data_IF_648979873977
#
_entry.id   IF_648979873977
#
_cell.length_a   1.000
_cell.length_b   1.000
_cell.length_c   1.000
_cell.angle_alpha   90.00
_cell.angle_beta   90.00
_cell.angle_gamma   90.00
#
_symmetry.space_group_name_H-M   'P 1'
#
loop_
_entity.id
_entity.type
_entity.pdbx_description
1 polymer ?
#
# COMPACT_ATOMS: atom_id res chain seq x y z
N UNK A 1 13.47 -27.53 15.35
CA UNK A 1 13.21 -26.09 14.11
C UNK A 1 14.13 -26.36 13.10
N UNK A 2 12.99 -26.28 12.31
CA UNK A 2 13.35 -26.47 10.72
C UNK A 2 13.57 -25.25 9.87
N UNK A 3 14.62 -25.34 9.26
CA UNK A 3 14.50 -23.63 8.46
C UNK A 3 14.48 -23.96 7.21
N UNK A 4 13.25 -22.85 6.68
CA UNK A 4 12.65 -23.17 5.49
C UNK A 4 13.65 -22.28 4.50
N UNK A 5 13.87 -22.89 3.37
CA UNK A 5 14.33 -21.80 2.45
C UNK A 5 13.60 -20.50 2.20
N UNK A 6 14.40 -19.55 2.04
CA UNK A 6 13.75 -18.32 1.76
C UNK A 6 14.18 -17.43 1.11
N UNK A 7 13.89 -16.61 0.13
CA UNK A 7 14.13 -15.74 -0.91
C UNK A 7 13.76 -14.26 -0.73
N UNK A 8 15.33 -13.34 -0.73
CA UNK A 8 15.18 -12.00 -0.32
C UNK A 8 15.26 -11.36 -1.44
N UNK A 9 15.55 -11.71 -2.00
CA UNK A 9 16.37 -11.00 -3.71
C UNK A 9 15.00 -10.90 -4.57
N UNK A 10 14.50 -10.07 -4.49
CA UNK A 10 13.94 -9.60 -5.81
C UNK A 10 13.64 -10.33 -7.52
N UNK A 11 14.68 -10.86 -7.40
CA UNK A 11 15.35 -10.81 -8.79
C UNK A 11 15.58 -12.56 -8.97
N UNK A 12 15.72 -12.72 -7.50
CA UNK A 12 15.82 -14.56 -7.29
C UNK A 12 14.94 -15.32 -7.09
N UNK A 13 13.80 -14.01 -6.44
CA UNK A 13 12.39 -14.27 -6.45
C UNK A 13 11.44 -14.75 -7.60
N UNK A 14 12.21 -14.13 -9.10
CA UNK A 14 11.62 -14.21 -10.33
C UNK A 14 12.16 -15.47 -11.05
N UNK A 15 13.17 -16.03 -10.49
CA UNK A 15 14.00 -17.61 -11.28
C UNK A 15 12.80 -18.42 -11.26
N UNK A 16 12.65 -19.45 -12.55
CA UNK A 16 11.89 -20.36 -12.87
C UNK A 16 11.94 -21.65 -11.08
N UNK A 17 12.71 -21.77 -10.90
CA UNK A 17 12.59 -22.72 -9.34
C UNK A 17 12.49 -22.04 -7.86
N UNK A 18 12.32 -20.59 -7.78
CA UNK A 18 12.21 -20.02 -6.91
C UNK A 18 10.30 -20.65 -6.43
N UNK A 19 10.40 -20.68 -5.08
CA UNK A 19 8.97 -20.66 -4.26
C UNK A 19 8.06 -20.03 -4.61
N UNK A 20 6.87 -20.14 -5.03
CA UNK A 20 6.03 -19.38 -5.32
C UNK A 20 5.26 -18.86 -4.20
N UNK A 21 5.00 -17.94 -3.86
CA UNK A 21 4.64 -17.25 -2.54
C UNK A 21 2.82 -17.35 -2.57
N UNK A 22 2.20 -16.95 -4.01
CA UNK A 22 0.83 -16.73 -3.54
C UNK A 22 0.54 -17.61 -5.25
N UNK A 23 0.50 -19.20 -4.54
CA UNK A 23 -0.07 -20.05 -5.90
C UNK A 23 -1.53 -19.58 -6.51
N UNK A 24 -2.57 -19.23 -5.72
CA UNK A 24 -3.88 -19.32 -6.03
C UNK A 24 -3.88 -17.50 -6.04
N UNK A 25 -2.88 -17.11 -6.49
CA UNK A 25 -3.11 -15.14 -6.71
C UNK A 25 -4.27 -15.21 -7.75
N UNK A 26 -4.59 -15.54 -8.81
CA UNK A 26 -5.51 -15.74 -9.55
C UNK A 26 -6.74 -16.08 -9.20
N UNK A 27 -7.29 -16.49 -8.09
CA UNK A 27 -8.40 -16.41 -7.34
C UNK A 27 -8.58 -15.08 -5.90
N UNK A 28 -7.46 -14.17 -6.09
CA UNK A 28 -7.62 -12.72 -5.23
C UNK A 28 -8.75 -11.75 -5.78
N UNK A 29 -8.88 -11.21 -4.88
CA UNK A 29 -9.75 -9.92 -5.33
C UNK A 29 -9.07 -8.82 -5.54
N UNK A 30 -8.99 -7.91 -6.72
CA UNK A 30 -8.50 -6.70 -7.03
C UNK A 30 -7.09 -6.90 -7.56
N UNK A 31 -6.93 -8.04 -8.33
CA UNK A 31 -5.93 -8.43 -9.20
C UNK A 31 -6.53 -7.29 -10.77
N UNK A 32 -5.91 -6.61 -11.40
CA UNK A 32 -6.00 -6.18 -12.29
C UNK A 32 -6.41 -6.93 -13.73
N UNK A 33 -5.61 -8.34 -13.91
CA UNK A 33 -6.15 -9.28 -14.60
C UNK A 33 -5.57 -10.55 -14.34
N UNK A 34 -5.75 -11.92 -14.77
CA UNK A 34 -5.03 -13.27 -14.03
C UNK A 34 -4.31 -13.01 -14.70
N UNK A 35 -3.14 -13.58 -14.33
CA UNK A 35 -1.69 -14.10 -14.70
C UNK A 35 -2.14 -15.46 -15.50
N UNK A 36 -1.62 -15.64 -16.54
CA UNK A 36 -1.24 -16.53 -17.64
C UNK A 36 -0.28 -17.46 -17.29
N UNK A 37 0.58 -17.29 -16.11
CA UNK A 37 1.71 -18.44 -15.75
C UNK A 37 1.82 -17.52 -14.00
N UNK A 38 1.72 -18.55 -13.05
CA UNK A 38 1.34 -17.78 -11.85
C UNK A 38 3.08 -18.25 -11.84
N UNK A 39 3.65 -16.70 -11.06
CA UNK A 39 5.36 -16.43 -10.75
C UNK A 39 5.04 -15.56 -9.72
N UNK A 40 5.63 -15.08 -9.08
CA UNK A 40 6.29 -13.92 -7.80
C UNK A 40 5.92 -12.68 -8.15
N UNK A 41 6.16 -12.42 -9.72
CA UNK A 41 5.60 -11.10 -10.59
C UNK A 41 4.25 -11.27 -10.47
N UNK A 42 3.28 -10.14 -9.84
CA UNK A 42 1.97 -10.61 -10.23
C UNK A 42 1.35 -9.28 -10.89
N UNK A 43 2.50 -8.09 -11.69
CA UNK A 43 1.81 -7.43 -12.18
C UNK A 43 3.10 -7.53 -13.40
N UNK A 44 2.76 -7.50 -14.83
CA UNK A 44 3.63 -7.36 -15.70
C UNK A 44 2.84 -6.18 -16.60
N UNK A 45 3.87 -4.77 -16.88
CA UNK A 45 3.01 -4.46 -17.62
C UNK A 45 4.33 -3.48 -18.68
N UNK A 46 4.22 -3.27 -20.31
CA UNK A 46 4.88 -2.73 -21.15
C UNK A 46 4.33 -1.88 -21.60
N UNK A 47 5.25 -0.55 -21.57
CA UNK A 47 4.74 0.84 -22.83
C UNK A 47 5.52 0.75 -23.64
N UNK A 48 5.16 1.28 -25.19
CA UNK A 48 6.19 1.56 -26.26
C UNK A 48 5.52 2.87 -26.35
N UNK A 49 6.27 3.31 -27.93
CA UNK A 49 5.62 4.39 -28.33
C UNK A 49 7.31 4.45 -29.24
N UNK A 50 6.33 4.46 -30.78
CA UNK A 50 7.64 4.63 -31.67
C UNK A 50 8.20 3.39 -31.76
N UNK A 51 9.60 2.83 -32.80
CA UNK A 51 9.98 2.08 -33.21
C UNK A 51 11.59 2.07 -32.01
N UNK A 52 11.72 1.36 -31.24
CA UNK A 52 12.93 0.77 -30.15
C UNK A 52 14.22 0.97 -30.99
N UNK A 53 13.91 0.12 -31.82
CA UNK A 53 15.08 -0.47 -32.38
C UNK A 53 15.72 0.14 -33.95
N UNK A 54 14.63 1.19 -34.24
CA UNK A 54 15.04 2.36 -35.77
C UNK A 54 15.70 3.02 -34.58
N UNK A 55 15.08 3.01 -33.63
CA UNK A 55 15.90 4.73 -32.46
C UNK A 55 17.60 4.06 -32.30
N UNK A 56 17.44 2.99 -31.58
CA UNK A 56 19.02 2.51 -31.55
C UNK A 56 19.57 2.44 -33.01
N UNK A 57 19.29 2.19 -33.54
CA UNK A 57 20.01 2.20 -34.97
C UNK A 57 20.29 3.39 -35.69
N UNK A 58 19.61 4.45 -35.12
CA UNK A 58 19.86 6.13 -35.51
C UNK A 58 20.56 6.86 -34.38
N UNK A 59 21.24 5.86 -33.23
CA UNK A 59 21.56 7.13 -32.50
C UNK A 59 23.13 6.73 -32.44
N UNK A 60 23.60 7.84 -32.44
CA UNK A 60 24.81 8.40 -32.66
C UNK A 60 25.68 7.71 -31.00
N UNK A 61 25.13 7.75 -30.01
CA UNK A 61 25.58 7.40 -28.35
C UNK A 61 24.83 6.77 -28.38
N UNK A 62 25.09 5.26 -27.51
CA UNK A 62 24.53 4.73 -26.55
C UNK A 62 24.84 4.24 -25.45
N UNK A 63 23.92 4.43 -24.39
CA UNK A 63 24.45 4.60 -22.80
C UNK A 63 23.93 3.70 -22.37
N UNK A 64 24.14 2.47 -21.63
CA UNK A 64 23.43 1.64 -20.51
C UNK A 64 24.11 1.61 -19.32
N UNK A 65 23.55 1.81 -18.41
CA UNK A 65 23.19 1.51 -16.97
C UNK A 65 22.55 0.60 -16.05
N UNK A 66 22.94 0.37 -15.28
CA UNK A 66 21.63 -0.50 -13.85
C UNK A 66 22.25 0.70 -12.46
N UNK A 67 21.30 0.77 -11.97
CA UNK A 67 20.89 1.71 -11.24
C UNK A 67 19.72 0.94 -10.00
N UNK A 68 20.53 1.37 -8.98
CA UNK A 68 19.60 0.41 -7.76
C UNK A 68 19.10 1.22 -7.09
N UNK A 69 18.12 0.83 -6.13
CA UNK A 69 17.60 2.30 -5.46
C UNK A 69 17.39 1.19 -4.13
N UNK A 70 17.65 1.36 -2.57
CA UNK A 70 17.44 0.77 -1.52
C UNK A 70 15.95 1.30 -0.84
N UNK A 71 14.91 0.42 -0.36
CA UNK A 71 13.93 0.50 0.40
C UNK A 71 13.67 1.86 1.42
N UNK A 72 13.26 2.76 1.04
CA UNK A 72 13.10 4.05 1.74
C UNK A 72 12.05 4.45 2.44
N UNK A 73 12.00 4.82 4.03
CA UNK A 73 10.45 5.70 4.36
C UNK A 73 10.61 7.16 3.74
N UNK A 74 9.72 7.60 3.45
CA UNK A 74 9.13 8.88 3.06
C UNK A 74 9.60 10.11 4.33
N UNK A 75 10.04 9.70 5.15
CA UNK A 75 10.59 10.89 6.29
C UNK A 75 9.48 12.19 6.59
N UNK A 76 8.52 11.70 6.45
CA UNK A 76 7.42 12.79 6.59
C UNK A 76 8.00 13.12 8.39
N UNK A 77 7.71 14.17 8.70
CA UNK A 77 7.65 14.31 10.47
C UNK A 77 6.54 14.24 11.09
N UNK A 78 5.59 14.15 10.53
CA UNK A 78 4.24 13.63 11.55
C UNK A 78 4.30 12.03 10.94
N UNK A 79 4.23 11.45 12.35
CA UNK A 79 3.31 9.52 11.95
C UNK A 79 2.16 9.65 11.67
N UNK A 80 1.75 8.36 11.48
CA UNK A 80 0.18 7.68 10.66
C UNK A 80 -0.35 8.30 12.02
N UNK A 81 -1.70 8.81 11.95
CA UNK A 81 -2.49 9.24 13.44
C UNK A 81 -3.76 9.15 13.10
N UNK A 82 -4.95 8.59 13.35
CA UNK A 82 -6.02 8.56 13.55
C UNK A 82 -6.85 8.89 14.62
N UNK A 83 -7.57 9.20 15.07
CA UNK A 83 -9.20 9.04 15.83
C UNK A 83 -10.56 8.66 15.32
N UNK A 84 -11.14 7.90 15.99
CA UNK A 84 -12.36 7.24 15.80
C UNK A 84 -13.02 7.38 16.77
N UNK A 85 -14.47 7.69 16.29
CA UNK A 85 -15.99 8.16 16.96
C UNK A 85 -16.95 7.51 16.31
N UNK A 86 -17.84 6.94 17.10
CA UNK A 86 -19.66 6.60 16.49
C UNK A 86 -19.86 7.54 17.38
N UNK A 87 -20.82 8.19 16.60
CA UNK A 87 -21.53 9.32 16.88
C UNK A 87 -23.06 8.89 17.47
N UNK A 88 -24.04 9.58 18.04
CA UNK A 88 -25.38 9.41 18.54
C UNK A 88 -26.35 8.78 17.11
N UNK A 89 -26.00 8.96 16.14
CA UNK A 89 -26.95 8.94 15.21
C UNK A 89 -25.83 7.52 14.62
N UNK A 90 -25.30 7.06 14.76
CA UNK A 90 -24.22 5.60 14.50
C UNK A 90 -23.25 6.16 13.09
N UNK A 91 -23.24 7.41 12.64
CA UNK A 91 -22.20 7.45 11.34
C UNK A 91 -20.87 7.20 11.94
N UNK A 92 -19.61 6.46 11.67
CA UNK A 92 -18.29 6.91 11.84
C UNK A 92 -17.63 7.98 11.65
N UNK A 93 -17.32 8.79 12.54
CA UNK A 93 -17.03 9.65 12.41
C UNK A 93 -15.18 9.64 12.29
N UNK A 94 -14.60 9.73 11.12
CA UNK A 94 -12.99 9.29 11.17
C UNK A 94 -12.33 10.82 10.81
N UNK A 95 -11.31 10.94 12.22
CA UNK A 95 -10.27 11.89 11.71
C UNK A 95 -8.59 11.33 11.51
N UNK A 96 -8.05 11.60 10.45
CA UNK A 96 -6.95 10.78 9.75
C UNK A 96 -5.46 11.41 9.12
N UNK A 97 -4.55 11.45 9.57
CA UNK A 97 -3.78 11.76 8.70
C UNK A 97 -3.51 11.11 7.24
N UNK A 98 -4.47 11.13 6.26
CA UNK A 98 -4.39 10.59 5.27
C UNK A 98 -4.66 11.67 3.90
N UNK A 99 -3.85 12.27 2.46
CA UNK A 99 -4.18 12.85 1.66
C UNK A 99 -5.29 12.26 0.34
N UNK A 100 -5.95 11.03 0.83
CA UNK A 100 -6.70 10.27 0.05
C UNK A 100 -8.05 10.24 0.64
N UNK A 101 -8.67 11.38 1.41
CA UNK A 101 -10.14 11.00 2.17
C UNK A 101 -10.92 10.31 1.29
N UNK A 102 -11.28 10.48 0.09
CA UNK A 102 -12.16 9.64 -0.95
C UNK A 102 -11.55 8.19 -0.74
N UNK A 103 -10.96 7.84 -0.98
CA UNK A 103 -10.01 6.46 -1.61
C UNK A 103 -10.64 5.70 0.00
N UNK A 104 -10.08 6.21 1.08
CA UNK A 104 -10.21 5.74 2.49
C UNK A 104 -11.26 5.31 2.63
N UNK A 105 -12.40 6.37 2.24
CA UNK A 105 -13.80 6.15 2.92
C UNK A 105 -14.24 4.85 1.99
N UNK A 106 -13.72 4.42 0.67
CA UNK A 106 -14.41 3.45 -0.25
C UNK A 106 -13.73 2.54 0.40
N UNK A 107 -12.53 2.44 0.56
CA UNK A 107 -12.07 1.01 1.27
C UNK A 107 -12.50 0.79 2.50
N UNK A 108 -12.40 1.38 3.96
CA UNK A 108 -13.40 1.53 5.02
C UNK A 108 -14.71 0.42 4.77
N UNK A 109 -15.33 1.64 3.78
CA UNK A 109 -16.64 0.82 3.41
C UNK A 109 -16.75 -0.52 3.11
N UNK A 110 -15.53 -0.99 2.14
CA UNK A 110 -15.90 -2.31 1.77
C UNK A 110 -14.92 -2.79 3.43
N UNK A 111 -14.39 -2.29 3.79
CA UNK A 111 -13.86 -3.48 4.67
C UNK A 111 -15.04 -3.50 6.16
N UNK A 112 -15.56 -2.52 6.12
CA UNK A 112 -16.71 -3.14 7.52
C UNK A 112 -18.09 -3.32 6.92
N UNK A 113 -18.09 -3.23 5.97
CA UNK A 113 -19.36 -3.39 5.10
C UNK A 113 -20.31 -2.52 5.32
N UNK A 114 -20.28 -1.30 5.52
CA UNK A 114 -20.97 -0.24 6.09
C UNK A 114 -21.31 0.62 4.74
N UNK A 115 -22.35 1.54 4.62
CA UNK A 115 -22.33 2.18 3.18
C UNK A 115 -21.54 3.36 3.09
N UNK A 116 -20.95 3.88 2.60
CA UNK A 116 -20.63 5.22 2.71
C UNK A 116 -20.86 6.37 3.03
N UNK A 117 -22.07 6.34 3.14
CA UNK A 117 -23.03 7.75 3.37
C UNK A 117 -23.31 7.69 5.54
N UNK A 118 -22.61 6.89 5.74
CA UNK A 118 -22.20 6.15 7.47
C UNK A 118 -21.11 6.56 7.78
N UNK A 119 -20.03 6.88 6.68
CA UNK A 119 -18.67 6.72 7.35
C UNK A 119 -18.05 8.53 6.40
N UNK A 120 -17.84 9.26 7.82
CA UNK A 120 -17.62 10.78 7.22
C UNK A 120 -15.99 10.69 7.84
N UNK A 121 -14.79 10.92 6.77
CA UNK A 121 -13.51 11.60 6.82
C UNK A 121 -13.88 13.23 7.06
N UNK A 122 -13.14 13.38 8.54
CA UNK A 122 -13.02 14.56 8.53
C UNK A 122 -11.84 15.33 8.21
N UNK A 123 -11.40 16.49 7.39
CA UNK A 123 -10.47 16.92 7.05
C UNK A 123 -9.31 17.67 8.22
N UNK A 124 -8.35 16.96 8.00
CA UNK A 124 -7.47 17.72 8.97
C UNK A 124 -5.94 17.89 8.26
N UNK A 125 -5.11 19.62 8.67
CA UNK A 125 -4.32 19.15 8.35
C UNK A 125 -3.15 18.21 8.80
N UNK A 126 -2.17 17.57 7.46
CA UNK A 126 -1.18 16.61 7.24
C UNK A 126 0.25 16.83 7.23
N UNK A 127 1.35 16.50 8.38
CA UNK A 127 2.32 17.31 8.50
C UNK A 127 3.56 16.41 7.88
N UNK A 128 3.43 16.01 6.31
CA UNK A 128 3.87 15.51 5.64
C UNK A 128 3.45 14.14 5.29
N UNK A 129 3.29 13.90 4.00
CA UNK A 129 2.99 12.48 3.35
C UNK A 129 4.16 12.16 1.97
N UNK A 130 4.30 12.43 1.34
CA UNK A 130 4.92 12.19 0.26
C UNK A 130 5.33 10.90 -0.25
N UNK A 131 3.96 10.59 -0.77
CA UNK A 131 3.86 8.94 -1.28
C UNK A 131 2.99 7.87 0.32
N UNK A 132 3.28 7.94 1.41
CA UNK A 132 3.44 7.36 2.63
C UNK A 132 1.82 7.25 3.13
N UNK A 133 1.27 7.75 2.90
CA UNK A 133 -0.37 8.42 3.21
C UNK A 133 -1.71 8.36 2.52
N UNK A 134 -0.94 7.13 2.11
CA UNK A 134 -2.59 6.88 1.03
C UNK A 134 -3.42 4.92 1.10
N UNK A 135 -3.25 4.95 2.74
CA UNK A 135 -4.06 3.53 3.03
C UNK A 135 -4.74 3.97 4.24
N UNK A 136 -5.99 3.56 4.71
CA UNK A 136 -6.49 3.44 5.96
C UNK A 136 -5.44 2.88 7.19
N UNK A 137 -4.31 2.36 7.22
CA UNK A 137 -3.38 1.72 8.30
C UNK A 137 -4.15 1.48 9.60
N UNK A 138 -4.22 2.04 10.74
CA UNK A 138 -4.96 1.94 11.76
C UNK A 138 -6.69 1.94 12.00
N UNK A 139 -6.63 2.54 10.98
CA UNK A 139 -8.43 3.15 10.94
C UNK A 139 -9.26 2.00 11.16
N UNK A 140 -9.18 0.86 10.80
CA UNK A 140 -10.02 -0.07 10.73
C UNK A 140 -10.06 -0.65 11.78
N UNK A 141 -8.71 -1.05 12.74
CA UNK A 141 -8.49 -1.36 14.26
C UNK A 141 -9.10 -0.56 14.84
N UNK A 142 -9.04 1.11 14.95
CA UNK A 142 -9.74 1.48 16.01
C UNK A 142 -10.62 2.00 15.75
N UNK A 143 -11.39 1.34 14.62
CA UNK A 143 -13.08 1.51 14.38
C UNK A 143 -13.95 0.49 14.96
N UNK A 144 -13.11 -0.87 15.19
CA UNK A 144 -13.14 -1.87 15.71
C UNK A 144 -12.81 -1.89 16.98
N UNK A 145 -12.59 -1.05 17.38
CA UNK A 145 -12.38 -0.72 19.22
C UNK A 145 -13.27 0.15 19.54
N UNK A 146 -13.62 1.29 18.76
CA UNK A 146 -14.47 2.22 19.22
C UNK A 146 -15.91 1.38 18.64
N UNK A 147 -16.49 0.64 18.00
CA UNK A 147 -17.54 0.17 17.58
C UNK A 147 -17.56 -1.20 19.28
N UNK A 148 -16.69 -1.51 19.87
CA UNK A 148 -16.84 -2.76 21.07
C UNK A 148 -16.68 -1.76 22.22
N UNK A 149 -15.83 -0.70 22.75
CA UNK A 149 -15.92 0.40 23.27
C UNK A 149 -17.43 0.74 23.59
N UNK A 150 -17.75 1.44 22.59
CA UNK A 150 -18.76 2.51 22.59
C UNK A 150 -18.13 3.96 22.78
N UNK A 151 -16.77 4.02 23.12
CA UNK A 151 -16.19 5.18 23.32
C UNK A 151 -14.69 5.82 22.08
N UNK A 152 -14.43 6.97 21.83
CA UNK A 152 -13.56 7.53 20.97
C UNK A 152 -12.32 6.68 20.75
N UNK A 153 -11.47 6.16 19.89
CA UNK A 153 -10.22 5.31 19.68
C UNK A 153 -9.42 6.88 19.41
N UNK A 154 -8.16 7.14 19.85
CA UNK A 154 -7.28 7.36 18.86
C UNK A 154 -5.83 6.53 19.07
N UNK A 155 -5.45 6.68 18.00
CA UNK A 155 -4.39 5.50 17.75
C UNK A 155 -3.23 6.45 17.00
N UNK A 156 -2.11 6.90 17.33
CA UNK A 156 -1.41 7.40 16.84
C UNK A 156 0.14 6.44 16.93
N UNK A 157 0.87 6.28 15.82
CA UNK A 157 2.39 5.64 15.58
C UNK A 157 3.50 6.48 16.45
N UNK A 158 4.32 5.53 17.04
CA UNK A 158 5.47 6.05 17.05
C UNK A 158 6.45 5.95 16.03
N UNK A 159 7.60 6.57 15.76
CA UNK A 159 8.69 6.45 14.87
C UNK A 159 9.02 5.41 14.58
N UNK A 160 9.18 4.11 15.79
CA UNK A 160 9.61 2.67 15.42
C UNK A 160 8.35 1.91 14.57
N UNK A 161 6.93 2.10 14.97
CA UNK A 161 6.32 2.17 14.52
C UNK A 161 5.86 2.44 13.49
N UNK A 162 6.54 3.97 12.66
CA UNK A 162 6.19 4.17 11.59
C UNK A 162 7.10 3.52 10.65
N UNK A 163 8.32 3.27 11.04
CA UNK A 163 9.44 2.69 9.81
C UNK A 163 9.39 1.35 9.92
N UNK A 164 8.75 0.61 11.07
CA UNK A 164 8.75 -0.93 10.77
C UNK A 164 6.85 -1.36 10.02
N UNK A 165 5.92 -0.57 10.36
CA UNK A 165 4.27 -0.69 9.58
C UNK A 165 4.48 -0.06 8.63
N UNK A 166 4.99 1.09 8.49
CA UNK A 166 4.78 2.31 7.45
C UNK A 166 4.52 1.58 6.07
N UNK A 167 4.57 2.40 5.11
CA UNK A 167 4.17 2.00 3.89
C UNK A 167 5.64 2.82 3.19
N UNK A 168 6.52 1.79 3.07
CA UNK A 168 7.87 2.23 2.51
C UNK A 168 7.34 2.81 0.91
N UNK A 169 8.89 3.49 0.55
CA UNK A 169 8.94 2.75 -1.27
C UNK A 169 9.76 1.59 -1.66
N UNK A 170 9.45 0.84 -1.99
CA UNK A 170 9.68 -0.09 -2.29
C UNK A 170 11.73 -0.38 -3.04
N UNK A 171 12.33 -1.49 -2.75
CA UNK A 171 13.72 -0.84 -3.68
C UNK A 171 13.38 -1.22 -5.16
N UNK A 172 14.47 -0.88 -5.59
CA UNK A 172 14.12 -0.99 -7.40
C UNK A 172 15.86 -1.25 -7.92
#
# INVERSE_FOLDING_TARGET
YEEIPAVYDPLDALEQNSPILHPDVNSYTGLPRPLDTVTNAFVRDTWGKGDVAVGFAQADIIVENTFTVARQHQGYLESHTCLVWIDDAGRVQVWASSKVPYAVKQQLSAAWGLPEERILINPVSIGGDFGGKGSPMDIPLAYYLANRTGRPVKMAMDYIEEFTAGNPRHAA
#
